data_IF_802413106429
#
_entry.id   IF_802413106429
#
_cell.length_a   1.000
_cell.length_b   1.000
_cell.length_c   1.000
_cell.angle_alpha   90.00
_cell.angle_beta   90.00
_cell.angle_gamma   90.00
#
_symmetry.space_group_name_H-M   'P 1'
#
loop_
_entity.id
_entity.type
_entity.pdbx_description
1 polymer ?
#
# COMPACT_ATOMS: atom_id res chain seq x y z
N UNK A 1 31.54 3.35 -1.21
CA UNK A 1 30.68 3.31 -2.39
C UNK A 1 29.21 3.09 -2.04
N UNK A 2 29.09 1.84 -1.80
CA UNK A 2 27.68 1.30 -2.04
C UNK A 2 27.28 1.28 -0.46
N UNK A 3 28.03 1.67 0.84
CA UNK A 3 27.55 2.16 1.98
C UNK A 3 26.91 3.24 1.79
N UNK A 4 26.90 3.66 1.21
CA UNK A 4 25.90 4.97 1.46
C UNK A 4 24.77 5.12 0.36
N UNK A 5 24.01 4.44 -0.16
CA UNK A 5 22.98 3.82 -1.18
C UNK A 5 22.04 2.85 -0.49
N UNK A 6 22.77 2.44 0.58
CA UNK A 6 22.03 1.13 1.73
C UNK A 6 21.07 1.35 2.54
N UNK A 7 21.20 3.31 3.14
CA UNK A 7 19.38 3.39 4.15
C UNK A 7 18.83 3.98 3.10
N UNK A 8 18.53 4.03 1.31
CA UNK A 8 17.96 4.17 0.61
C UNK A 8 17.22 2.98 0.25
N UNK A 9 17.64 2.18 -0.17
CA UNK A 9 17.58 0.53 0.02
C UNK A 9 16.75 0.29 0.64
N UNK A 10 16.99 0.42 2.18
CA UNK A 10 16.30 -0.06 3.27
C UNK A 10 14.69 1.01 3.34
N UNK A 11 15.14 1.97 2.83
CA UNK A 11 13.92 2.74 3.27
C UNK A 11 12.98 2.38 2.27
N UNK A 12 13.41 1.92 0.86
CA UNK A 12 12.64 1.59 -0.08
C UNK A 12 11.75 -0.20 0.03
N UNK A 13 12.53 -0.43 0.69
CA UNK A 13 12.10 -2.19 1.11
C UNK A 13 11.05 -1.55 2.58
N UNK A 14 11.13 -0.82 3.35
CA UNK A 14 10.21 -0.08 4.61
C UNK A 14 8.65 -0.01 3.69
N UNK A 15 9.20 1.46 2.76
CA UNK A 15 7.76 1.61 2.09
C UNK A 15 7.05 0.69 1.53
N UNK A 16 7.56 -0.01 0.83
CA UNK A 16 7.04 -1.55 0.12
C UNK A 16 6.26 -2.12 1.00
N UNK A 17 7.11 -2.76 1.99
CA UNK A 17 6.67 -3.72 3.09
C UNK A 17 4.97 -2.82 3.81
N UNK A 18 5.62 -1.35 4.37
CA UNK A 18 4.33 -0.85 4.56
C UNK A 18 2.97 -0.74 3.79
N UNK A 19 3.13 -0.48 2.61
CA UNK A 19 2.34 0.09 1.57
C UNK A 19 1.12 -1.78 1.42
N UNK A 20 2.08 -2.70 1.41
CA UNK A 20 1.42 -3.98 0.90
C UNK A 20 0.65 -4.47 2.45
N UNK A 21 1.28 -4.18 3.59
CA UNK A 21 0.74 -4.31 4.91
C UNK A 21 -0.81 -3.19 4.61
N UNK A 22 -0.85 -2.33 4.51
CA UNK A 22 -1.53 -1.38 4.49
C UNK A 22 -2.87 -1.81 3.45
N UNK A 23 -2.60 -2.69 2.07
CA UNK A 23 -3.55 -2.51 1.30
C UNK A 23 -3.89 -4.01 1.56
N UNK A 24 -3.17 -4.91 2.70
CA UNK A 24 -4.02 -6.10 3.17
C UNK A 24 -4.89 -5.67 4.24
N UNK A 25 -4.54 -4.84 5.25
CA UNK A 25 -5.36 -4.30 6.24
C UNK A 25 -6.81 -3.62 5.96
N UNK A 26 -6.95 -2.96 4.62
CA UNK A 26 -7.67 -1.93 4.11
C UNK A 26 -8.17 -3.20 3.53
N UNK A 27 -8.18 -4.12 2.54
CA UNK A 27 -9.41 -5.40 2.32
C UNK A 27 -9.18 -6.04 2.99
N UNK A 28 -9.01 -6.47 4.30
CA UNK A 28 -9.66 -7.28 5.28
C UNK A 28 -10.35 -7.13 6.16
N UNK A 29 -9.94 -5.54 6.53
CA UNK A 29 -11.06 -4.70 7.17
C UNK A 29 -12.16 -3.04 6.93
N UNK A 30 -11.75 -3.54 5.47
CA UNK A 30 -13.16 -2.51 4.52
C UNK A 30 -14.69 -3.37 4.35
N UNK A 31 -15.43 -2.86 4.84
CA UNK A 31 -16.77 -3.25 4.45
C UNK A 31 -16.81 -3.38 2.82
N UNK A 32 -16.65 -4.52 2.47
CA UNK A 32 -17.31 -5.34 1.60
C UNK A 32 -18.71 -4.79 1.04
N UNK A 33 -19.37 -3.41 0.52
CA UNK A 33 -20.85 -2.77 -0.11
C UNK A 33 -20.41 -2.51 -1.34
N UNK A 34 -20.52 -3.09 -2.25
CA UNK A 34 -20.38 -2.87 -3.87
C UNK A 34 -21.62 -2.33 -4.08
N UNK A 35 -21.93 -1.23 -4.57
CA UNK A 35 -23.31 -0.68 -5.54
C UNK A 35 -23.08 0.06 -6.81
N UNK A 36 -23.85 -0.33 -7.49
CA UNK A 36 -23.69 0.74 -9.09
C UNK A 36 -23.23 1.98 -9.07
N UNK A 37 -24.20 2.56 -8.19
CA UNK A 37 -24.23 3.98 -7.82
C UNK A 37 -22.75 4.22 -7.12
N UNK A 38 -21.57 3.82 -6.43
CA UNK A 38 -20.83 4.01 -6.34
C UNK A 38 -19.76 3.81 -7.17
N UNK A 39 -19.87 2.96 -8.60
CA UNK A 39 -19.23 2.82 -9.30
C UNK A 39 -19.47 3.30 -10.67
N UNK A 40 -20.69 4.43 -10.58
CA UNK A 40 -20.81 5.24 -12.19
C UNK A 40 -19.80 6.41 -11.79
N UNK A 41 -19.31 6.81 -12.91
CA UNK A 41 -18.40 8.25 -13.39
C UNK A 41 -18.91 9.25 -12.46
N UNK A 42 -18.01 10.13 -12.06
CA UNK A 42 -18.23 11.57 -11.35
C UNK A 42 -18.64 12.81 -12.55
#
# INVERSE_FOLDING_TARGET
>A
VLGQYLPIVVLLILAVLFAALSFVASHLLAPRSPNDRKAAPY
#
